data_IF_976124364488
#
_entry.id   IF_976124364488
#
_cell.length_a   1.000
_cell.length_b   1.000
_cell.length_c   1.000
_cell.angle_alpha   90.00
_cell.angle_beta   90.00
_cell.angle_gamma   90.00
#
_symmetry.space_group_name_H-M   'P 1'
#
loop_
_entity.id
_entity.type
_entity.pdbx_description
1 polymer ?
#
# COMPACT_ATOMS: atom_id res chain seq x y z
N UNK A 1 22.66 -38.12 9.47
CA UNK A 1 23.37 -36.96 8.83
C UNK A 1 21.78 -36.30 7.75
N UNK A 2 20.79 -35.43 9.12
CA UNK A 2 20.21 -34.57 8.65
C UNK A 2 20.78 -33.69 7.26
N UNK A 3 20.10 -33.75 5.98
CA UNK A 3 20.08 -32.60 4.89
C UNK A 3 19.88 -31.14 5.14
N UNK A 4 20.81 -30.49 6.21
CA UNK A 4 20.80 -28.95 6.38
C UNK A 4 20.36 -28.45 4.97
N UNK A 5 19.18 -28.29 4.67
CA UNK A 5 18.66 -27.66 3.46
C UNK A 5 19.19 -26.25 3.28
N UNK A 6 20.48 -26.14 2.45
CA UNK A 6 21.04 -24.45 2.19
C UNK A 6 19.98 -23.06 2.02
N UNK A 7 19.74 -22.66 2.55
CA UNK A 7 18.85 -21.57 2.92
C UNK A 7 19.12 -20.97 1.86
N UNK A 8 18.10 -20.93 1.36
CA UNK A 8 17.54 -20.17 -0.08
C UNK A 8 17.60 -18.94 0.07
N UNK A 9 17.95 -17.87 -0.76
CA UNK A 9 18.05 -17.03 -0.82
C UNK A 9 17.07 -16.01 -0.28
N UNK A 10 17.22 -14.56 0.67
CA UNK A 10 16.21 -14.04 1.19
C UNK A 10 15.18 -13.92 0.38
N UNK A 11 13.81 -14.03 0.42
CA UNK A 11 12.94 -12.99 -0.32
C UNK A 11 12.96 -11.81 -0.59
N UNK A 12 12.81 -11.56 -1.84
CA UNK A 12 12.71 -10.39 -2.05
C UNK A 12 11.57 -9.51 -1.88
N UNK A 13 11.15 -8.98 -1.16
CA UNK A 13 9.69 -8.13 -0.40
C UNK A 13 9.61 -6.78 -1.35
N UNK A 14 9.06 -6.70 -2.74
CA UNK A 14 8.63 -5.06 -3.27
C UNK A 14 7.55 -4.47 -1.99
N UNK A 15 7.56 -2.82 -1.50
CA UNK A 15 7.15 -2.27 -0.89
C UNK A 15 6.62 -0.72 -2.02
N UNK A 16 4.99 -0.71 -1.74
CA UNK A 16 4.47 0.41 -2.58
C UNK A 16 5.12 1.43 -2.35
N UNK A 17 5.40 2.47 -2.58
CA UNK A 17 5.89 4.08 -2.38
C UNK A 17 4.61 4.59 -2.10
N UNK A 18 5.20 5.70 -0.54
CA UNK A 18 4.08 6.62 -0.84
C UNK A 18 4.76 7.48 -0.79
N UNK A 19 3.81 8.76 -1.15
CA UNK A 19 4.02 10.02 -2.17
C UNK A 19 4.11 11.26 -1.60
N UNK A 20 4.69 12.08 -1.56
CA UNK A 20 4.53 13.53 -1.50
C UNK A 20 4.51 14.42 -2.83
N UNK A 21 3.29 14.28 -3.13
CA UNK A 21 2.74 14.96 -4.26
C UNK A 21 3.60 16.26 -4.18
N UNK A 22 3.44 17.25 -5.80
CA UNK A 22 4.09 18.02 -6.19
C UNK A 22 3.46 19.24 -5.17
N UNK A 23 4.48 20.00 -4.69
CA UNK A 23 3.61 21.02 -3.38
C UNK A 23 5.23 22.29 -3.86
N UNK A 24 4.73 23.45 -4.36
CA UNK A 24 5.36 24.54 -4.73
C UNK A 24 5.80 25.14 -3.35
N UNK A 25 5.30 25.01 -2.12
CA UNK A 25 5.15 26.00 -0.97
C UNK A 25 6.51 25.06 -0.36
N UNK A 26 6.90 23.95 -0.30
CA UNK A 26 8.07 23.76 0.18
C UNK A 26 9.24 24.22 0.11
N UNK A 27 9.99 24.09 1.29
CA UNK A 27 11.65 24.88 1.45
C UNK A 27 12.35 24.56 0.05
N UNK A 28 12.49 22.48 -0.25
CA UNK A 28 13.38 22.60 -0.95
C UNK A 28 12.33 21.25 -2.04
N UNK A 29 12.97 20.82 -2.62
CA UNK A 29 12.37 19.98 -3.99
C UNK A 29 10.89 20.28 -4.34
N UNK A 30 10.88 21.78 -4.69
CA UNK A 30 9.43 22.44 -4.89
C UNK A 30 9.09 21.85 -6.13
N UNK A 31 7.66 21.85 -6.55
CA UNK A 31 6.98 21.12 -8.05
C UNK A 31 7.92 19.18 -8.08
N UNK A 32 7.96 18.65 -7.55
CA UNK A 32 8.85 17.37 -7.18
C UNK A 32 7.38 16.55 -6.16
N UNK A 33 7.27 15.46 -7.07
CA UNK A 33 7.09 14.38 -6.17
C UNK A 33 7.83 13.59 -5.39
N UNK A 34 7.92 13.38 -4.37
CA UNK A 34 8.57 12.43 -3.73
C UNK A 34 8.48 11.20 -3.39
N UNK A 35 8.67 10.30 -3.43
CA UNK A 35 8.16 8.57 -3.56
C UNK A 35 9.19 8.45 -1.69
N UNK A 36 8.37 7.88 -1.31
CA UNK A 36 8.86 7.15 0.50
C UNK A 36 8.58 5.73 0.83
N UNK A 37 9.71 5.49 1.78
CA UNK A 37 8.98 4.14 2.63
C UNK A 37 8.91 4.57 3.99
N UNK A 38 8.36 3.94 5.09
CA UNK A 38 9.00 4.27 6.37
C UNK A 38 9.64 3.28 6.61
N UNK A 39 10.56 3.56 7.81
CA UNK A 39 11.37 2.99 8.52
C UNK A 39 10.85 1.76 9.06
N UNK A 40 10.35 1.64 9.23
CA UNK A 40 9.27 0.66 10.65
C UNK A 40 8.81 -0.34 9.43
N UNK A 41 8.41 -0.05 8.64
CA UNK A 41 7.53 -0.97 7.68
C UNK A 41 9.39 -1.93 6.88
N UNK A 42 10.00 -1.49 6.54
CA UNK A 42 11.20 -1.65 5.79
C UNK A 42 11.68 -3.32 6.98
N UNK A 43 12.03 -2.50 8.47
CA UNK A 43 12.58 -3.26 9.48
C UNK A 43 11.25 -4.52 9.70
N UNK A 44 9.68 -4.22 9.43
CA UNK A 44 9.19 -5.11 9.79
C UNK A 44 9.57 -6.42 8.37
N UNK A 45 9.17 -5.69 7.42
CA UNK A 45 9.88 -6.91 6.63
C UNK A 45 11.01 -7.67 6.49
N UNK A 46 12.07 -6.90 6.89
CA UNK A 46 13.41 -7.48 7.16
C UNK A 46 13.22 -8.48 8.70
N UNK A 47 12.61 -8.22 9.46
CA UNK A 47 12.42 -9.08 10.49
C UNK A 47 12.38 -10.66 10.48
N UNK A 48 11.21 -10.29 9.08
CA UNK A 48 10.89 -11.89 8.70
C UNK A 48 12.02 -12.81 8.02
N UNK A 49 12.68 -12.09 7.73
CA UNK A 49 14.37 -12.43 6.95
C UNK A 49 14.47 -11.71 5.53
N UNK A 50 13.56 -11.11 5.09
CA UNK A 50 13.06 -10.95 3.79
C UNK A 50 13.96 -9.44 3.20
N UNK A 51 14.59 -9.28 2.25
CA UNK A 51 15.08 -7.63 1.82
C UNK A 51 13.84 -7.27 0.93
N UNK A 52 13.47 -5.85 1.82
CA UNK A 52 12.56 -4.77 1.42
C UNK A 52 13.36 -3.49 0.50
N UNK A 53 12.59 -3.73 -0.58
CA UNK A 53 12.73 -3.40 -1.83
C UNK A 53 11.43 -1.83 -2.10
N UNK A 54 11.82 -0.64 -1.98
CA UNK A 54 10.48 0.62 -2.30
C UNK A 54 10.44 0.14 -4.05
N UNK A 55 8.96 0.00 -4.58
CA UNK A 55 9.30 -0.18 -5.87
C UNK A 55 8.51 1.39 -5.83
N UNK A 56 9.15 1.88 -6.92
CA UNK A 56 9.02 3.81 -7.73
C UNK A 56 7.82 3.23 -8.47
N UNK A 57 6.92 4.75 -9.20
CA UNK A 57 5.68 4.70 -9.96
C UNK A 57 6.59 3.78 -11.50
N UNK A 58 6.37 3.11 -12.21
CA UNK A 58 6.71 2.88 -13.17
C UNK A 58 6.34 3.73 -14.36
N UNK A 59 6.95 3.75 -15.30
CA UNK A 59 6.71 5.11 -16.52
C UNK A 59 5.98 4.25 -17.34
N UNK A 60 4.25 4.62 -18.29
CA UNK A 60 3.85 3.97 -19.03
C UNK A 60 4.87 4.22 -20.23
N UNK A 61 5.01 3.29 -21.35
CA UNK A 61 5.65 2.87 -22.42
C UNK A 61 7.48 3.43 -22.18
N UNK A 62 7.83 3.33 -20.99
CA UNK A 62 9.49 3.37 -20.85
C UNK A 62 9.85 1.95 -20.86
N UNK A 63 11.10 2.02 -20.91
CA UNK A 63 12.05 0.54 -21.19
C UNK A 63 12.49 0.04 -20.09
N UNK A 64 11.26 -0.09 -19.08
CA UNK A 64 11.52 -0.81 -17.59
C UNK A 64 9.71 -0.82 -17.64
N UNK A 65 9.20 -2.31 -17.67
CA UNK A 65 7.68 -2.74 -17.13
C UNK A 65 7.43 -3.13 -16.07
N UNK A 66 5.92 -3.07 -15.70
CA UNK A 66 5.75 -3.72 -14.46
C UNK A 66 5.89 -5.48 -14.45
N UNK A 67 5.85 -5.80 -15.58
CA UNK A 67 6.23 -7.08 -15.65
C UNK A 67 7.91 -7.50 -15.32
N UNK A 68 9.14 -6.42 -15.78
CA UNK A 68 10.04 -7.04 -15.17
C UNK A 68 10.00 -6.45 -13.56
N UNK A 69 9.32 -5.44 -12.85
CA UNK A 69 9.13 -5.75 -11.38
C UNK A 69 8.55 -6.94 -10.85
N UNK A 70 7.73 -7.18 -11.11
CA UNK A 70 7.33 -8.14 -10.72
C UNK A 70 7.85 -9.43 -11.13
N UNK A 71 8.84 -9.83 -12.17
CA UNK A 71 9.52 -10.87 -12.20
C UNK A 71 10.91 -11.02 -11.31
N UNK A 72 10.82 -9.65 -11.01
CA UNK A 72 12.57 -9.78 -9.81
C UNK A 72 11.94 -9.73 -8.36
N UNK A 73 10.54 -9.75 -7.97
CA UNK A 73 10.10 -9.71 -6.66
C UNK A 73 9.60 -10.87 -6.33
N UNK A 74 9.32 -11.41 -5.42
CA UNK A 74 8.69 -12.66 -4.54
C UNK A 74 7.72 -12.32 -3.98
N UNK A 75 7.43 -10.99 -3.93
CA UNK A 75 6.02 -10.47 -2.99
C UNK A 75 5.63 -9.26 -3.08
N UNK A 76 4.56 -8.65 -3.01
CA UNK A 76 4.07 -7.11 -2.47
C UNK A 76 3.68 -6.91 -1.43
N UNK A 77 4.02 -6.01 -0.38
CA UNK A 77 3.24 -5.20 0.60
C UNK A 77 2.82 -3.84 0.18
N UNK A 78 1.36 -3.45 0.24
CA UNK A 78 1.13 -1.91 -0.03
C UNK A 78 0.92 -1.26 1.65
N UNK A 79 1.97 -0.24 1.37
CA UNK A 79 1.69 0.34 3.07
C UNK A 79 0.48 1.24 3.26
N UNK A 80 -0.02 1.26 3.99
CA UNK A 80 -0.85 2.38 5.19
C UNK A 80 -0.56 3.66 4.33
N UNK A 81 -1.78 4.78 4.70
CA UNK A 81 -1.37 5.91 4.28
C UNK A 81 -2.47 6.97 3.86
N UNK A 82 -3.03 8.02 3.02
CA UNK A 82 -3.73 8.47 3.06
C UNK A 82 -5.31 7.69 2.69
N UNK A 83 -6.22 8.38 2.33
CA UNK A 83 -7.29 7.64 2.00
C UNK A 83 -7.92 7.49 0.69
N UNK A 84 -8.09 6.12 0.36
CA UNK A 84 -8.80 5.73 -1.14
C UNK A 84 -9.86 6.49 -1.73
N UNK A 85 -9.39 7.43 -2.63
CA UNK A 85 -10.01 8.07 -3.70
C UNK A 85 -11.50 6.99 -4.17
N UNK A 86 -12.42 8.04 -3.47
CA UNK A 86 -13.66 7.54 -3.80
C UNK A 86 -14.21 7.28 -5.49
N UNK A 87 -13.57 8.17 -6.13
CA UNK A 87 -13.32 7.79 -7.57
C UNK A 87 -12.98 6.37 -7.90
N UNK A 88 -11.94 5.91 -7.32
CA UNK A 88 -11.33 4.88 -7.73
C UNK A 88 -12.51 3.29 -7.44
N UNK A 89 -13.18 3.66 -6.81
CA UNK A 89 -14.31 2.74 -6.53
C UNK A 89 -15.82 3.12 -6.84
N UNK A 90 -15.49 3.76 -7.95
CA UNK A 90 -17.04 4.26 -8.47
C UNK A 90 -17.79 5.21 -7.74
N UNK A 91 -17.45 5.80 -6.67
CA UNK A 91 -18.30 6.91 -6.05
C UNK A 91 -17.76 8.50 -6.35
N UNK A 92 -18.50 9.38 -5.89
CA UNK A 92 -18.06 10.64 -5.40
C UNK A 92 -17.69 11.54 -4.06
N UNK A 93 -16.54 11.97 -3.82
CA UNK A 93 -16.28 12.17 -2.68
C UNK A 93 -17.38 13.19 -1.80
N UNK A 94 -17.92 12.67 -0.58
CA UNK A 94 -18.95 13.43 0.09
C UNK A 94 -18.56 14.25 0.70
N UNK A 95 -17.42 14.69 0.77
CA UNK A 95 -16.75 16.05 1.24
C UNK A 95 -15.13 16.04 0.06
N UNK A 96 -14.82 17.09 0.39
CA UNK A 96 -13.60 17.89 -0.53
C UNK A 96 -12.63 17.33 0.52
N UNK A 97 -12.46 17.70 1.70
CA UNK A 97 -11.53 16.15 2.58
C UNK A 97 -11.35 15.25 2.37
N UNK A 98 -12.14 14.50 1.65
CA UNK A 98 -12.33 13.07 1.39
C UNK A 98 -11.72 13.06 -0.08
N UNK A 99 -11.42 13.66 -0.54
CA UNK A 99 -11.03 12.77 -1.87
C UNK A 99 -9.88 12.38 -2.06
N UNK A 100 -9.59 11.54 -1.40
CA UNK A 100 -8.17 10.41 -1.42
C UNK A 100 -7.28 10.64 -2.48
N UNK A 101 -6.73 9.74 -2.52
CA UNK A 101 -5.17 9.71 -3.66
C UNK A 101 -5.52 8.88 -4.58
N UNK A 102 -6.15 9.22 -5.93
CA UNK A 102 -5.78 8.82 -7.57
C UNK A 102 -4.91 8.11 -8.00
N UNK A 103 -4.33 9.15 -7.81
CA UNK A 103 -2.71 8.79 -8.25
C UNK A 103 -2.07 7.84 -7.71
N UNK A 104 -1.79 7.40 -6.58
CA UNK A 104 -1.33 6.08 -5.59
C UNK A 104 -2.19 5.22 -6.03
N UNK A 105 -3.50 5.31 -6.15
CA UNK A 105 -4.53 4.33 -6.09
C UNK A 105 -4.19 3.74 -7.32
N UNK A 106 -3.91 4.25 -8.34
CA UNK A 106 -3.78 3.89 -9.65
C UNK A 106 -2.71 2.82 -10.05
N UNK A 107 -1.47 3.41 -9.30
CA UNK A 107 -0.13 3.14 -9.06
C UNK A 107 -0.14 1.66 -8.83
N UNK A 108 -0.83 1.57 -7.74
CA UNK A 108 -0.93 0.33 -6.36
C UNK A 108 -1.99 -0.45 -6.95
N UNK A 109 -2.97 -0.42 -7.45
CA UNK A 109 -4.08 -0.81 -8.21
C UNK A 109 -3.52 -2.06 -9.54
N UNK A 110 -2.37 -1.41 -10.22
CA UNK A 110 -1.81 -1.78 -11.26
C UNK A 110 -0.58 -2.78 -10.66
N UNK A 111 0.03 -2.52 -9.67
CA UNK A 111 0.88 -3.62 -8.77
C UNK A 111 0.14 -4.61 -8.01
N UNK A 112 -0.84 -4.44 -7.30
CA UNK A 112 -1.77 -5.80 -7.02
C UNK A 112 -2.40 -6.69 -8.47
N UNK A 113 -2.40 -6.35 -9.18
CA UNK A 113 -3.31 -7.44 -10.51
C UNK A 113 -1.95 -7.96 -10.80
N UNK A 114 -0.67 -6.88 -11.69
CA UNK A 114 0.39 -7.97 -12.17
C UNK A 114 1.11 -9.02 -11.12
N UNK A 115 0.74 -8.53 -9.55
CA UNK A 115 1.57 -9.75 -8.82
C UNK A 115 0.54 -10.57 -8.62
N UNK A 116 -0.56 -10.30 -8.73
CA UNK A 116 -1.71 -11.33 -8.57
C UNK A 116 -1.79 -12.41 -9.61
N UNK A 117 -2.09 -11.73 -11.15
CA UNK A 117 -1.33 -12.72 -12.03
C UNK A 117 -0.28 -13.56 -12.61
N UNK A 118 0.46 -12.97 -11.91
CA UNK A 118 2.11 -13.92 -11.60
C UNK A 118 1.92 -14.65 -10.43
N UNK A 119 1.13 -14.83 -9.81
CA UNK A 119 0.69 -15.96 -8.50
C UNK A 119 1.33 -15.43 -7.54
N UNK A 120 1.83 -14.16 -7.20
CA UNK A 120 2.71 -14.27 -6.04
C UNK A 120 1.57 -13.00 -5.10
N UNK A 121 1.98 -13.40 -4.00
CA UNK A 121 1.67 -13.19 -2.37
C UNK A 121 1.68 -11.84 -2.57
N UNK A 122 0.55 -10.77 -1.85
CA UNK A 122 0.20 -9.53 -1.95
C UNK A 122 -0.78 -9.52 -0.23
N UNK A 123 0.43 -8.56 0.16
CA UNK A 123 -0.38 -7.94 1.55
C UNK A 123 -0.07 -6.67 1.77
N UNK A 124 -1.51 -6.49 2.10
CA UNK A 124 -2.14 -4.63 2.37
C UNK A 124 -2.39 -4.39 3.95
N UNK A 125 -1.31 -3.43 4.23
CA UNK A 125 -1.60 -3.11 5.53
C UNK A 125 -2.55 -1.49 5.64
N UNK A 126 -3.35 -1.55 6.34
CA UNK A 126 -4.28 -0.33 6.15
C UNK A 126 -4.97 -0.04 5.30
N UNK A 127 -4.81 1.11 4.83
CA UNK A 127 -5.03 1.63 3.54
C UNK A 127 -4.81 0.74 2.56
N UNK A 128 -3.39 -0.48 2.20
CA UNK A 128 -3.45 -1.20 1.01
C UNK A 128 -3.78 -2.36 1.68
N UNK A 129 -4.57 -2.48 2.77
CA UNK A 129 -5.79 -3.23 2.27
C UNK A 129 -7.18 -3.03 1.82
N UNK A 130 -7.54 -1.99 1.64
CA UNK A 130 -8.47 -1.40 0.95
C UNK A 130 -8.25 -0.94 -0.40
N UNK A 131 -7.30 -0.95 -0.55
CA UNK A 131 -6.96 -1.21 -1.92
C UNK A 131 -6.90 -2.27 -2.71
N UNK A 132 -6.80 -3.53 -2.24
CA UNK A 132 -6.80 -4.86 -2.28
C UNK A 132 -7.96 -4.69 -3.10
N UNK A 133 -9.40 -4.52 -1.64
CA UNK A 133 -10.47 -5.04 -2.05
C UNK A 133 -10.72 -3.94 -3.39
N UNK A 134 -10.44 -2.71 -2.99
CA UNK A 134 -11.40 -1.86 -4.13
C UNK A 134 -10.36 -2.21 -5.82
N UNK A 135 -9.24 -3.06 -5.65
CA UNK A 135 -8.66 -3.64 -6.92
C UNK A 135 -8.81 -4.69 -7.59
N UNK A 136 -10.41 -5.46 -6.78
CA UNK A 136 -10.92 -6.62 -7.08
C UNK A 136 -12.68 -6.05 -6.96
N UNK A 137 -12.91 -4.80 -7.04
CA UNK A 137 -14.34 -4.38 -7.26
C UNK A 137 -15.44 -4.05 -6.30
N UNK A 138 -14.09 -3.80 -4.90
CA UNK A 138 -15.15 -4.21 -3.57
C UNK A 138 -15.25 -2.37 -3.78
N UNK A 139 -15.91 -2.05 -2.58
CA UNK A 139 -16.26 -0.56 -2.45
C UNK A 139 -16.05 -0.45 -0.72
N UNK A 140 -15.86 0.82 -0.73
CA UNK A 140 -15.25 1.07 1.06
C UNK A 140 -16.66 2.58 1.47
N UNK A 141 -16.58 2.40 3.02
CA UNK A 141 -17.08 3.64 3.31
C UNK A 141 -16.05 4.40 3.69
N UNK A 142 -16.56 5.78 2.69
CA UNK A 142 -15.63 7.34 2.87
C UNK A 142 -15.21 7.53 4.32
N UNK A 143 -16.35 7.22 5.46
CA UNK A 143 -16.39 7.75 6.89
C UNK A 143 -17.75 7.10 7.20
N UNK A 144 -17.05 6.39 8.67
CA UNK A 144 -17.68 5.31 9.04
C UNK A 144 -19.08 5.99 10.00
N UNK A 145 -18.51 7.46 10.43
CA UNK A 145 -19.84 7.87 10.90
C UNK A 145 -20.21 8.88 10.65
N UNK A 146 -19.67 9.41 9.50
CA UNK A 146 -21.08 10.50 8.46
C UNK A 146 -21.77 9.40 7.95
N UNK A 147 -21.33 8.17 7.97
CA UNK A 147 -22.35 7.26 6.99
C UNK A 147 -22.76 5.88 8.12
N UNK A 148 -23.23 6.29 9.35
CA UNK A 148 -24.03 5.53 10.49
C UNK A 148 -23.34 4.19 11.01
N UNK A 149 -22.57 4.16 10.31
CA UNK A 149 -21.16 2.84 10.71
C UNK A 149 -21.34 2.61 11.99
N UNK A 150 -20.55 3.39 12.70
CA UNK A 150 -20.49 3.47 14.17
C UNK A 150 -20.35 4.92 14.90
N UNK A 151 -20.45 5.36 16.08
CA UNK A 151 -20.37 6.45 16.64
C UNK A 151 -18.92 7.19 17.19
N UNK A 152 -18.33 6.00 16.95
CA UNK A 152 -16.52 5.62 17.54
C UNK A 152 -16.06 6.90 16.47
N UNK A 153 -15.88 7.60 17.03
CA UNK A 153 -14.20 8.63 16.32
C UNK A 153 -12.86 7.73 16.48
N UNK A 154 -12.51 7.05 14.65
CA UNK A 154 -11.44 6.55 14.25
C UNK A 154 -10.11 7.00 13.46
N UNK A 155 -10.78 8.71 13.92
CA UNK A 155 -9.70 9.52 12.91
C UNK A 155 -9.15 10.61 14.08
N UNK A 156 -8.30 10.37 15.15
CA UNK A 156 -7.64 11.23 16.55
C UNK A 156 -6.34 11.16 16.53
N UNK A 157 -5.74 12.15 15.86
CA UNK A 157 -4.13 12.60 15.75
C UNK A 157 -3.27 12.30 17.05
N UNK A 158 -3.90 12.17 17.68
CA UNK A 158 -3.16 12.72 19.20
C UNK A 158 -3.33 10.91 19.78
N UNK A 159 -4.45 10.37 19.23
CA UNK A 159 -4.14 8.50 19.77
C UNK A 159 -3.74 7.51 18.32
N UNK A 160 -3.34 8.30 17.27
CA UNK A 160 -3.53 7.51 15.89
C UNK A 160 -2.83 6.12 16.27
N UNK A 161 -1.12 6.41 17.07
CA UNK A 161 -0.66 4.97 17.01
C UNK A 161 -0.62 4.28 17.61
N UNK A 162 -1.65 4.68 19.08
CA UNK A 162 -2.11 3.82 20.40
C UNK A 162 -3.54 3.14 19.91
N UNK A 163 -4.35 3.21 18.69
CA UNK A 163 -5.20 2.19 17.94
C UNK A 163 -5.16 0.56 18.33
N UNK A 164 -4.95 -0.24 19.26
CA UNK A 164 -5.01 -1.62 19.09
C UNK A 164 -6.64 -2.14 19.15
N UNK A 165 -6.50 -3.45 18.86
CA UNK A 165 -7.47 -4.07 19.33
C UNK A 165 -7.08 -5.95 18.48
N UNK A 166 -7.46 -6.68 19.34
CA UNK A 166 -7.09 -8.24 19.97
C UNK A 166 -7.54 -8.74 18.41
N UNK A 167 -6.80 -9.43 17.56
CA UNK A 167 -6.97 -10.12 16.06
C UNK A 167 -6.44 -11.97 16.28
N UNK A 168 -7.43 -12.06 16.19
CA UNK A 168 -7.22 -13.78 16.05
C UNK A 168 -6.69 -14.34 14.55
N UNK A 169 -5.79 -15.16 14.48
CA UNK A 169 -5.24 -15.33 13.00
C UNK A 169 -5.91 -17.17 12.97
N UNK A 170 -6.83 -17.80 12.37
CA UNK A 170 -7.58 -18.66 11.75
C UNK A 170 -6.54 -18.65 10.32
N UNK A 171 -6.40 -20.46 10.74
CA UNK A 171 -6.01 -20.94 9.88
C UNK A 171 -7.24 -20.88 8.20
N UNK A 172 -6.47 -20.69 6.87
CA UNK A 172 -7.22 -20.42 5.34
C UNK A 172 -7.07 -21.69 4.69
#
# INVERSE_FOLDING_TARGET
MSDAAVPGRPPRIGISACFFHPDDQRPIFKGKTLLYLEQSMAFWVQSGGAIAYLIPTVRPAGPVTLDDVVADLDGLLLHGGADVCPRTYGEVPLRPEWEGDEVRDRYEIELVRAFHAAGKPVLGICRGHQVLNVAFGGTLYQDLVAQGVTERVHRDADVYDRNLHEVDVVAG
#
